data_IF_255853491000
#
_entry.id   IF_255853491000
#
_cell.length_a   1.000
_cell.length_b   1.000
_cell.length_c   1.000
_cell.angle_alpha   90.00
_cell.angle_beta   90.00
_cell.angle_gamma   90.00
#
_symmetry.space_group_name_H-M   'P 1'
#
loop_
_entity.id
_entity.type
_entity.pdbx_description
1 polymer ?
#
# COMPACT_ATOMS: atom_id res chain seq x y z
N UNK A 1 9.29 -53.91 9.61
CA UNK A 1 10.55 -53.16 8.41
C UNK A 1 9.06 -52.14 7.17
N UNK A 2 8.20 -53.03 7.08
CA UNK A 2 7.28 -52.31 5.59
C UNK A 2 6.55 -50.64 6.44
N UNK A 3 6.26 -51.15 8.22
CA UNK A 3 5.54 -49.80 8.14
C UNK A 3 6.50 -48.46 8.51
N UNK A 4 7.64 -48.64 8.86
CA UNK A 4 8.79 -47.91 8.66
C UNK A 4 9.02 -47.18 7.57
N UNK A 5 9.22 -47.99 6.30
CA UNK A 5 8.96 -47.57 5.31
C UNK A 5 7.96 -46.90 5.01
N UNK A 6 6.75 -46.61 5.35
CA UNK A 6 5.56 -45.98 5.01
C UNK A 6 5.57 -44.79 6.03
N UNK A 7 6.57 -45.16 7.00
CA UNK A 7 6.59 -43.64 7.83
C UNK A 7 7.14 -42.81 7.05
N UNK A 8 8.16 -43.38 6.85
CA UNK A 8 9.38 -42.10 6.33
C UNK A 8 9.01 -41.64 4.71
N UNK A 9 7.60 -42.42 3.82
CA UNK A 9 7.11 -42.04 2.61
C UNK A 9 6.22 -40.92 3.21
N UNK A 10 5.68 -41.05 3.97
CA UNK A 10 4.86 -40.28 4.32
C UNK A 10 5.17 -39.00 5.27
N UNK A 11 6.50 -38.72 5.54
CA UNK A 11 7.26 -37.55 6.12
C UNK A 11 7.69 -37.02 5.05
N UNK A 12 8.43 -37.35 4.05
CA UNK A 12 8.66 -37.03 2.88
C UNK A 12 8.12 -36.50 2.11
N UNK A 13 6.68 -36.66 2.17
CA UNK A 13 5.65 -35.97 1.37
C UNK A 13 4.95 -35.62 2.33
N UNK A 14 5.05 -35.58 3.49
CA UNK A 14 4.26 -34.14 4.14
C UNK A 14 5.61 -32.54 3.95
N UNK A 15 6.99 -33.45 3.93
CA UNK A 15 7.83 -32.13 3.70
C UNK A 15 7.83 -31.29 2.41
N UNK A 16 7.04 -31.83 1.37
CA UNK A 16 6.75 -31.20 -0.27
C UNK A 16 5.34 -30.19 -0.07
N UNK A 17 4.52 -30.48 1.47
CA UNK A 17 3.65 -29.35 1.42
C UNK A 17 4.54 -28.18 1.88
N UNK A 18 5.19 -27.53 0.89
CA UNK A 18 6.16 -26.22 0.85
C UNK A 18 4.57 -24.96 0.66
N UNK A 19 3.66 -25.35 1.31
CA UNK A 19 2.53 -24.11 0.80
C UNK A 19 3.21 -22.80 1.57
N UNK A 20 2.43 -21.50 0.98
CA UNK A 20 2.92 -20.08 1.84
C UNK A 20 3.89 -19.90 2.77
N UNK A 21 4.45 -20.48 3.68
CA UNK A 21 5.93 -20.12 4.54
C UNK A 21 7.05 -19.28 3.64
N UNK A 22 7.12 -19.97 2.63
CA UNK A 22 8.13 -19.64 1.33
C UNK A 22 7.97 -18.17 0.58
N UNK A 23 6.52 -17.68 0.84
CA UNK A 23 6.83 -16.13 0.43
C UNK A 23 7.71 -15.59 0.11
N UNK A 24 8.56 -15.05 -1.26
CA UNK A 24 9.37 -14.63 -1.45
C UNK A 24 9.12 -13.38 -0.84
N UNK A 25 10.63 -12.54 -0.17
CA UNK A 25 9.91 -11.07 -0.16
C UNK A 25 9.34 -10.03 -1.16
N UNK A 26 9.93 -10.44 -2.31
CA UNK A 26 9.48 -9.91 -3.93
C UNK A 26 8.61 -10.22 -3.95
N UNK A 27 7.43 -10.84 -3.47
CA UNK A 27 5.97 -11.71 -3.61
C UNK A 27 5.17 -10.19 -3.60
N UNK A 28 5.68 -9.66 -2.16
CA UNK A 28 4.96 -8.30 -1.88
C UNK A 28 5.44 -7.04 -2.10
N UNK A 29 7.04 -7.21 -2.95
CA UNK A 29 7.57 -6.44 -3.24
C UNK A 29 7.92 -6.28 -4.43
N UNK A 30 7.49 -6.35 -5.56
CA UNK A 30 8.01 -6.79 -6.82
C UNK A 30 7.97 -5.42 -7.55
N UNK A 31 8.61 -5.45 -9.38
CA UNK A 31 8.65 -4.71 -9.78
C UNK A 31 7.10 -4.10 -10.46
N UNK A 32 6.20 -5.48 -10.71
CA UNK A 32 4.76 -5.52 -11.11
C UNK A 32 3.85 -4.40 -9.74
N UNK A 33 3.72 -4.84 -8.83
CA UNK A 33 4.10 -4.09 -7.64
C UNK A 33 4.25 -2.64 -7.66
N UNK A 34 5.71 -2.31 -7.82
CA UNK A 34 5.55 -1.18 -8.10
C UNK A 34 5.26 -0.23 -9.08
N UNK A 35 4.76 -1.41 -10.43
CA UNK A 35 4.36 -0.11 -11.45
C UNK A 35 3.06 0.18 -11.20
N UNK A 36 2.15 -0.90 -10.54
CA UNK A 36 0.86 -0.92 -10.53
C UNK A 36 0.10 0.39 -9.58
N UNK A 37 1.16 0.06 -8.06
CA UNK A 37 1.48 1.39 -7.43
C UNK A 37 1.92 2.74 -8.00
N UNK A 38 2.72 2.63 -8.53
CA UNK A 38 2.91 3.88 -9.36
C UNK A 38 1.83 4.47 -9.97
N UNK A 39 1.47 4.01 -10.69
CA UNK A 39 -0.42 4.38 -11.99
C UNK A 39 -1.75 4.61 -10.77
N UNK A 40 -1.48 4.23 -9.99
CA UNK A 40 -2.52 4.25 -8.70
C UNK A 40 -2.39 5.63 -8.49
N UNK A 41 -1.16 5.61 -7.84
CA UNK A 41 0.01 6.85 -6.88
C UNK A 41 -0.32 8.14 -7.98
N UNK A 42 -0.22 8.01 -9.02
CA UNK A 42 -0.32 9.57 -10.36
C UNK A 42 -2.04 9.81 -10.45
N UNK A 43 -2.26 8.64 -11.05
CA UNK A 43 -3.61 8.61 -11.37
C UNK A 43 -4.90 9.06 -10.56
N UNK A 44 -4.49 8.80 -9.19
CA UNK A 44 -5.78 8.35 -8.40
C UNK A 44 -5.28 9.18 -7.00
N UNK A 45 -4.48 10.43 -7.41
CA UNK A 45 -3.62 11.09 -6.46
C UNK A 45 -4.31 12.29 -6.04
N UNK A 46 -5.71 12.69 -6.90
CA UNK A 46 -6.26 13.70 -6.55
C UNK A 46 -7.52 13.34 -5.59
N UNK A 47 -7.80 11.98 -5.12
CA UNK A 47 -8.41 11.54 -4.33
C UNK A 47 -8.41 11.50 -2.99
N UNK A 48 -6.92 12.41 -2.50
CA UNK A 48 -6.56 13.05 -1.27
C UNK A 48 -6.89 14.29 -1.44
N UNK A 49 -7.18 15.19 -1.97
CA UNK A 49 -7.74 16.35 -1.65
C UNK A 49 -8.74 16.08 -1.39
N UNK A 50 -9.75 15.48 -1.55
CA UNK A 50 -11.17 15.06 -0.93
C UNK A 50 -10.74 14.49 0.64
N UNK A 51 -10.56 13.12 0.59
CA UNK A 51 -10.66 12.59 1.45
C UNK A 51 -9.79 13.19 2.81
N UNK A 52 -8.70 14.26 2.60
CA UNK A 52 -8.26 14.99 3.29
C UNK A 52 -8.91 15.77 4.15
N UNK A 53 -9.81 16.41 3.04
CA UNK A 53 -10.28 17.58 3.49
C UNK A 53 -11.95 16.97 4.81
N UNK A 54 -12.58 15.99 4.15
CA UNK A 54 -13.21 15.40 5.22
C UNK A 54 -13.18 14.76 6.22
N UNK A 55 -11.96 14.06 6.14
CA UNK A 55 -10.94 13.02 7.39
C UNK A 55 -11.23 14.59 8.53
N UNK A 56 -10.64 16.02 7.84
CA UNK A 56 -10.02 16.89 8.73
C UNK A 56 -11.02 17.55 9.22
N UNK A 57 -12.08 17.73 8.74
CA UNK A 57 -13.94 18.26 9.04
C UNK A 57 -13.91 17.18 10.13
N UNK A 58 -14.07 15.84 10.11
CA UNK A 58 -14.59 14.87 10.96
C UNK A 58 -13.98 14.96 12.46
N UNK A 59 -12.38 15.24 12.32
CA UNK A 59 -11.87 15.28 14.12
C UNK A 59 -11.52 16.54 14.17
N UNK A 60 -11.55 17.74 13.16
CA UNK A 60 -10.88 19.47 13.62
C UNK A 60 -11.70 20.05 13.20
N UNK A 61 -12.87 19.93 12.69
CA UNK A 61 -14.14 20.86 11.92
C UNK A 61 -13.57 21.62 10.58
N UNK A 62 -15.16 21.90 10.28
CA UNK A 62 -15.08 23.03 9.28
C UNK A 62 -14.01 24.11 8.69
N UNK A 63 -13.89 24.58 9.94
CA UNK A 63 -12.70 25.78 9.92
C UNK A 63 -11.34 25.07 9.91
N UNK A 64 -10.93 23.74 10.47
CA UNK A 64 -9.57 23.36 10.15
C UNK A 64 -9.84 22.68 8.75
N UNK A 65 -10.93 21.75 8.18
CA UNK A 65 -11.33 21.87 6.65
C UNK A 65 -10.88 22.68 5.75
N UNK A 66 -11.63 23.75 5.77
CA UNK A 66 -11.12 25.08 5.12
C UNK A 66 -10.00 25.68 4.26
N UNK A 67 -9.24 25.66 5.48
CA UNK A 67 -7.60 26.45 5.54
C UNK A 67 -6.68 24.88 5.71
N UNK A 68 -6.62 24.32 6.66
CA UNK A 68 -5.32 23.45 6.46
C UNK A 68 -5.66 22.27 6.03
N UNK A 69 -6.96 21.47 5.98
CA UNK A 69 -7.08 20.50 5.01
C UNK A 69 -6.57 20.48 4.08
N UNK A 70 -7.58 21.86 2.90
CA UNK A 70 -7.09 21.89 1.63
C UNK A 70 -6.03 21.85 1.42
N UNK A 71 -4.72 22.51 2.12
CA UNK A 71 -3.33 22.47 1.94
C UNK A 71 -2.82 21.26 2.14
N UNK A 72 -3.32 20.79 2.94
CA UNK A 72 -2.77 19.66 3.69
C UNK A 72 -3.04 18.68 2.20
N UNK A 73 -4.61 18.39 1.97
CA UNK A 73 -4.50 17.40 0.83
C UNK A 73 -3.84 17.82 -0.46
N UNK A 74 -3.70 18.64 -1.01
CA UNK A 74 -2.93 19.31 -2.01
C UNK A 74 -1.18 18.95 -2.10
N UNK A 75 -0.93 18.84 -0.55
CA UNK A 75 0.19 18.60 -0.60
C UNK A 75 0.90 16.92 -0.45
N UNK A 76 -0.04 16.54 0.27
CA UNK A 76 -0.38 15.22 -0.42
C UNK A 76 -0.51 14.55 -1.53
N UNK A 77 -1.40 15.18 -2.44
CA UNK A 77 -2.06 15.08 -3.58
C UNK A 77 -0.74 15.27 -4.33
N UNK A 78 0.13 16.23 -4.43
CA UNK A 78 1.15 16.34 -4.90
C UNK A 78 2.49 15.68 -4.65
N UNK A 79 2.80 14.96 -3.31
CA UNK A 79 3.79 14.22 -3.23
C UNK A 79 3.10 12.32 -3.47
N UNK A 80 2.25 12.19 -3.68
CA UNK A 80 1.96 10.83 -4.39
C UNK A 80 2.08 11.06 -6.28
N UNK A 81 1.65 12.47 -6.79
CA UNK A 81 1.95 11.92 -8.47
C UNK A 81 3.42 12.21 -8.00
N UNK A 82 4.67 12.97 -7.79
CA UNK A 82 5.56 12.69 -8.37
C UNK A 82 6.16 11.43 -7.66
N UNK A 83 5.62 10.69 -6.38
CA UNK A 83 6.32 9.80 -6.07
C UNK A 83 6.13 8.59 -7.18
N UNK A 84 4.66 8.68 -7.45
CA UNK A 84 4.01 7.60 -8.40
C UNK A 84 4.48 7.93 -10.06
N UNK A 85 4.67 8.72 -10.38
CA UNK A 85 5.32 9.33 -11.46
C UNK A 85 7.21 8.53 -11.58
N UNK A 86 7.56 9.06 -10.38
CA UNK A 86 9.00 8.15 -10.30
C UNK A 86 8.97 6.48 -10.61
N UNK A 87 7.45 5.94 -9.47
CA UNK A 87 7.56 4.44 -9.90
C UNK A 87 7.52 4.09 -10.90
N UNK A 88 6.14 4.76 -11.94
CA UNK A 88 6.52 4.50 -13.15
C UNK A 88 7.73 4.44 -14.41
N UNK A 89 8.28 5.50 -13.92
CA UNK A 89 9.71 5.65 -14.48
C UNK A 89 10.68 4.98 -14.09
N UNK A 90 10.60 4.47 -12.56
CA UNK A 90 12.04 3.67 -12.44
C UNK A 90 11.40 1.95 -11.66
N UNK A 91 9.85 1.60 -12.02
CA UNK A 91 9.44 0.77 -12.44
C UNK A 91 10.53 -0.84 -12.35
N UNK A 92 11.52 -0.85 -13.64
CA UNK A 92 12.32 -2.52 -13.35
C UNK A 92 13.21 -2.32 -12.52
N UNK A 93 13.41 -1.23 -12.17
CA UNK A 93 14.75 -0.93 -10.87
C UNK A 93 14.51 -0.62 -9.59
N UNK A 94 15.59 -1.10 -8.74
CA UNK A 94 15.19 -0.96 -7.13
C UNK A 94 15.80 0.48 -6.73
N UNK A 95 15.19 1.37 -7.24
CA UNK A 95 15.57 2.94 -7.51
C UNK A 95 15.54 3.41 -5.96
N UNK A 96 14.82 3.03 -5.09
CA UNK A 96 14.67 3.27 -3.91
C UNK A 96 14.99 2.80 -2.76
N UNK A 97 16.29 3.00 -1.95
CA UNK A 97 17.19 2.40 -1.18
C UNK A 97 17.18 1.09 -1.26
N UNK A 98 17.43 0.70 -2.51
CA UNK A 98 18.01 -0.22 -3.65
C UNK A 98 17.09 -0.89 -3.31
N UNK A 99 15.83 -0.81 -3.04
CA UNK A 99 14.19 -1.56 -3.17
C UNK A 99 13.26 -1.30 -3.92
N UNK A 100 12.05 -2.57 -4.14
CA UNK A 100 10.81 -2.03 -4.36
C UNK A 100 9.91 -1.09 -3.32
N UNK A 101 10.42 -1.06 -2.47
CA UNK A 101 9.47 -0.49 -1.20
C UNK A 101 8.94 0.80 -1.66
N UNK A 102 7.80 1.22 -1.21
CA UNK A 102 6.91 2.38 -1.72
C UNK A 102 7.88 3.48 -1.19
N UNK A 103 8.17 4.69 -1.91
CA UNK A 103 8.77 5.64 -1.78
C UNK A 103 8.22 6.31 -0.47
N UNK A 104 6.84 6.57 -0.28
CA UNK A 104 6.14 7.48 0.27
C UNK A 104 6.45 6.67 1.71
N UNK A 105 6.24 7.35 2.77
CA UNK A 105 6.25 7.06 3.98
C UNK A 105 5.30 6.55 4.49
N UNK A 106 4.82 4.97 4.80
CA UNK A 106 3.64 4.37 5.77
C UNK A 106 3.20 4.94 6.46
N UNK A 107 1.17 5.18 6.72
CA UNK A 107 0.84 5.86 7.51
C UNK A 107 0.62 4.80 9.00
N UNK A 108 1.39 3.50 9.32
CA UNK A 108 1.72 2.88 9.90
C UNK A 108 3.70 2.74 10.31
N UNK A 109 4.07 3.20 10.97
CA UNK A 109 4.00 4.03 11.87
C UNK A 109 3.29 5.54 11.87
N UNK A 110 3.56 6.17 10.97
CA UNK A 110 3.66 7.65 10.76
C UNK A 110 1.80 8.64 10.41
N UNK A 111 0.92 7.93 11.74
CA UNK A 111 -0.20 7.52 11.46
C UNK A 111 -0.84 9.22 11.18
N UNK A 112 -0.50 10.17 11.49
CA UNK A 112 -0.70 11.44 10.93
C UNK A 112 0.20 11.93 9.85
N UNK A 113 1.42 11.43 9.26
CA UNK A 113 1.88 12.11 8.01
C UNK A 113 2.30 11.16 7.00
N UNK A 114 2.49 9.59 7.19
CA UNK A 114 2.23 8.96 6.34
C UNK A 114 1.44 8.43 5.46
N UNK A 115 1.40 7.50 4.31
CA UNK A 115 0.53 7.33 2.88
C UNK A 115 0.02 5.72 3.56
N UNK A 116 -0.60 5.70 3.02
CA UNK A 116 -1.53 4.36 2.39
C UNK A 116 -0.69 3.71 1.21
N UNK A 117 -0.19 3.08 0.89
CA UNK A 117 0.50 2.37 -0.12
C UNK A 117 -0.15 2.87 -1.58
N UNK A 118 -1.61 2.78 -1.52
CA UNK A 118 -2.31 2.94 -2.40
C UNK A 118 -3.43 4.32 -2.56
N UNK A 119 -3.72 5.10 -2.68
CA UNK A 119 -4.17 6.25 -2.87
C UNK A 119 -5.72 6.21 -2.51
N UNK A 120 -6.75 6.74 -1.75
CA UNK A 120 -8.00 6.30 -0.72
C UNK A 120 -8.76 6.72 -2.04
N UNK A 121 -10.05 5.31 -1.72
CA UNK A 121 -10.80 5.33 -2.66
C UNK A 121 -12.30 6.40 -2.16
N UNK A 122 -12.81 6.80 -3.03
CA UNK A 122 -13.88 7.91 -3.17
C UNK A 122 -15.22 6.95 -2.49
N UNK A 123 -15.61 7.49 -1.49
CA UNK A 123 -16.89 6.57 -1.14
C UNK A 123 -16.46 5.37 -0.58
N UNK A 124 -16.92 4.38 -1.22
CA UNK A 124 -16.91 2.87 -0.92
C UNK A 124 -15.37 2.73 -0.75
N UNK A 125 -14.49 2.09 0.15
CA UNK A 125 -12.98 1.56 -0.14
C UNK A 125 -13.60 -0.07 -0.40
N UNK A 126 -13.26 0.03 -1.17
CA UNK A 126 -13.01 -1.62 -1.51
C UNK A 126 -12.06 -2.81 -0.84
N UNK A 127 -11.28 -2.02 -0.33
CA UNK A 127 -10.22 -2.79 0.62
C UNK A 127 -10.70 -3.37 1.71
N UNK A 128 -11.83 -2.69 2.42
CA UNK A 128 -12.37 -2.75 4.06
C UNK A 128 -13.99 -3.82 3.81
N UNK A 129 -14.17 -4.65 4.62
CA UNK A 129 -15.18 -5.74 4.57
C UNK A 129 -16.53 -4.52 5.21
N UNK A 130 -16.46 -3.12 5.44
CA UNK A 130 -17.23 -2.59 6.13
C UNK A 130 -16.93 -1.21 5.56
N UNK A 131 -18.11 -0.10 5.80
CA UNK A 131 -18.42 0.76 5.72
C UNK A 131 -17.46 2.18 6.44
N UNK A 132 -16.76 2.85 6.07
CA UNK A 132 -15.77 4.01 7.05
C UNK A 132 -16.21 5.19 6.66
N UNK A 133 -17.29 5.97 7.52
CA UNK A 133 -17.77 7.66 7.24
C UNK A 133 -16.50 8.27 7.23
N UNK A 134 -16.06 9.11 6.61
CA UNK A 134 -15.06 10.28 6.10
C UNK A 134 -15.84 11.62 6.72
#
# INVERSE_FOLDING_TARGET
>A
MKNLFVIFLMIGLAGSLLGDIQDPPANDYGPTRKLGRGFSNFFLAPAEVFVTVTTINTYDGNSAAAGYGVWRGLGRSGARHVAGLLEILTFPFPAWRESYYPMLPPDIPYIHAGYSEFPPELGWESKYPYVRDY
#
